data_IF_186909303868
#
_entry.id   IF_186909303868
#
_cell.length_a   1.000
_cell.length_b   1.000
_cell.length_c   1.000
_cell.angle_alpha   90.00
_cell.angle_beta   90.00
_cell.angle_gamma   90.00
#
_symmetry.space_group_name_H-M   'P 1'
#
loop_
_entity.id
_entity.type
_entity.pdbx_description
1 polymer ?
#
# COMPACT_ATOMS: atom_id res chain seq x y z
N UNK A 1 9.83 -19.44 -33.63
CA UNK A 1 10.45 -20.74 -33.56
C UNK A 1 9.65 -21.67 -32.16
N UNK A 2 9.02 -22.33 -32.52
CA UNK A 2 8.06 -23.18 -31.73
C UNK A 2 9.21 -23.45 -30.45
N UNK A 3 9.28 -23.23 -29.09
CA UNK A 3 9.31 -23.45 -28.33
C UNK A 3 8.62 -24.97 -27.26
N UNK A 4 9.25 -25.91 -27.85
CA UNK A 4 8.82 -27.16 -26.85
C UNK A 4 9.45 -27.69 -25.58
N UNK A 5 8.68 -27.27 -24.28
CA UNK A 5 9.27 -27.46 -22.96
C UNK A 5 9.28 -29.23 -22.70
N UNK A 6 11.02 -29.02 -22.71
CA UNK A 6 10.78 -30.58 -22.29
C UNK A 6 11.28 -31.09 -20.51
N UNK A 7 11.02 -31.74 -20.20
CA UNK A 7 11.78 -32.46 -18.93
C UNK A 7 12.50 -33.83 -19.16
N UNK A 8 12.94 -33.79 -18.22
CA UNK A 8 14.01 -35.38 -17.95
C UNK A 8 13.59 -35.92 -16.84
N UNK A 9 12.77 -35.21 -15.43
CA UNK A 9 11.68 -36.03 -14.59
C UNK A 9 10.94 -36.25 -15.15
N UNK A 10 10.43 -37.44 -14.42
CA UNK A 10 9.15 -37.99 -14.72
C UNK A 10 7.59 -37.15 -15.02
N UNK A 11 6.60 -37.65 -14.83
CA UNK A 11 5.13 -36.94 -14.91
C UNK A 11 5.38 -36.33 -13.24
N UNK A 12 4.79 -35.17 -12.93
CA UNK A 12 5.00 -34.86 -11.59
C UNK A 12 3.40 -34.80 -11.21
N UNK A 13 3.11 -34.08 -10.12
CA UNK A 13 2.12 -33.85 -9.24
C UNK A 13 0.79 -32.79 -10.67
N UNK A 14 0.19 -32.96 -10.64
CA UNK A 14 -1.27 -32.64 -11.80
C UNK A 14 -1.10 -30.92 -11.43
N UNK A 15 -1.40 -30.49 -12.58
CA UNK A 15 -1.62 -28.88 -12.53
C UNK A 15 -3.25 -29.16 -11.56
N UNK A 16 -3.40 -27.73 -10.90
CA UNK A 16 -4.78 -28.04 -9.83
C UNK A 16 -5.31 -26.33 -9.84
N UNK A 17 -6.74 -26.32 -10.66
CA UNK A 17 -6.97 -25.32 -10.89
C UNK A 17 -7.92 -24.78 -9.89
N UNK A 18 -8.15 -23.50 -8.98
CA UNK A 18 -8.63 -23.40 -8.19
C UNK A 18 -9.74 -21.83 -8.61
N UNK A 19 -11.31 -22.03 -8.32
CA UNK A 19 -11.89 -21.06 -8.95
C UNK A 19 -12.30 -20.18 -7.52
N UNK A 20 -12.41 -18.88 -7.44
CA UNK A 20 -12.75 -18.27 -6.37
C UNK A 20 -13.63 -16.92 -6.58
N UNK A 21 -14.78 -16.43 -6.26
CA UNK A 21 -15.53 -15.23 -6.69
C UNK A 21 -14.81 -14.05 -6.43
N UNK A 22 -14.20 -13.75 -5.14
CA UNK A 22 -13.24 -12.58 -4.68
C UNK A 22 -11.79 -12.78 -4.26
N UNK A 23 -11.07 -11.89 -4.78
CA UNK A 23 -9.31 -12.03 -4.73
C UNK A 23 -8.99 -12.18 -3.29
N UNK A 24 -10.07 -11.93 -2.48
CA UNK A 24 -9.76 -11.88 -1.25
C UNK A 24 -9.99 -13.79 -0.50
N UNK A 25 -11.09 -14.06 -1.09
CA UNK A 25 -11.09 -15.53 -0.97
C UNK A 25 -10.02 -16.95 -1.47
N UNK A 26 -9.58 -16.21 -2.70
CA UNK A 26 -8.53 -16.51 -3.16
C UNK A 26 -7.20 -16.39 -1.63
N UNK A 27 -6.86 -15.29 -2.06
CA UNK A 27 -5.25 -15.16 -0.93
C UNK A 27 -6.31 -15.63 0.63
N UNK A 28 -7.15 -16.10 1.16
CA UNK A 28 -7.36 -16.94 2.45
C UNK A 28 -7.34 -18.56 1.99
N UNK A 29 -7.96 -18.70 0.47
CA UNK A 29 -8.12 -20.08 0.64
C UNK A 29 -6.53 -20.51 0.37
N UNK A 30 -5.42 -19.54 -0.81
CA UNK A 30 -3.83 -20.41 -0.46
C UNK A 30 -3.28 -20.48 0.64
N UNK A 31 -3.37 -19.10 1.49
CA UNK A 31 -2.84 -19.34 3.11
C UNK A 31 -3.65 -20.52 4.19
N UNK A 32 -4.72 -21.06 3.85
CA UNK A 32 -4.95 -22.24 4.50
C UNK A 32 -4.85 -23.61 4.36
N UNK A 33 -4.46 -23.28 2.43
CA UNK A 33 -3.55 -24.55 2.16
C UNK A 33 -2.64 -24.92 2.54
N UNK A 34 -1.39 -24.01 2.44
CA UNK A 34 -0.46 -24.00 3.16
C UNK A 34 -0.18 -24.39 4.48
N UNK A 35 -1.03 -24.02 5.63
CA UNK A 35 -1.31 -23.87 6.85
C UNK A 35 -1.74 -25.88 7.24
N UNK A 36 -2.52 -26.38 6.02
CA UNK A 36 -3.08 -27.56 5.88
C UNK A 36 -2.21 -28.51 6.04
N UNK A 37 -0.98 -28.12 4.92
CA UNK A 37 -0.24 -28.86 4.20
C UNK A 37 0.65 -29.95 5.13
N UNK A 38 1.31 -29.27 6.35
CA UNK A 38 1.90 -29.72 6.72
C UNK A 38 3.51 -29.69 6.62
N UNK A 39 4.19 -29.31 5.62
CA UNK A 39 5.22 -28.93 5.13
C UNK A 39 5.99 -27.53 5.10
N UNK A 40 7.05 -27.75 5.09
CA UNK A 40 8.06 -26.50 5.68
C UNK A 40 7.34 -25.47 4.76
N UNK A 41 7.17 -23.93 5.12
CA UNK A 41 6.92 -22.61 4.83
C UNK A 41 7.43 -22.39 3.54
N UNK A 42 9.15 -22.96 3.33
CA UNK A 42 10.10 -22.60 2.41
C UNK A 42 10.18 -23.29 1.08
N UNK A 43 9.16 -24.36 1.20
CA UNK A 43 8.83 -24.76 -0.05
C UNK A 43 7.32 -24.19 -0.70
N UNK A 44 7.16 -23.37 -0.58
CA UNK A 44 6.10 -22.32 -0.86
C UNK A 44 6.52 -21.33 -1.38
N UNK A 45 6.12 -21.33 -2.71
CA UNK A 45 6.07 -19.67 -3.27
C UNK A 45 4.52 -19.46 -4.15
N UNK A 46 4.35 -18.02 -3.82
CA UNK A 46 2.69 -17.38 -4.28
C UNK A 46 3.40 -16.44 -5.17
N UNK A 47 3.11 -16.57 -6.51
CA UNK A 47 3.26 -15.67 -7.63
C UNK A 47 2.53 -14.69 -8.13
N UNK A 48 2.80 -13.11 -8.29
CA UNK A 48 1.60 -12.90 -8.84
C UNK A 48 2.27 -11.97 -10.01
N UNK A 49 1.19 -11.07 -11.08
CA UNK A 49 2.16 -10.25 -11.53
C UNK A 49 2.37 -8.81 -11.46
N UNK A 50 1.63 -7.97 -10.52
CA UNK A 50 1.65 -6.92 -10.67
C UNK A 50 2.29 -6.59 -8.54
N UNK A 51 2.97 -5.78 -8.22
CA UNK A 51 2.94 -5.67 -6.44
C UNK A 51 1.93 -5.24 -6.00
N UNK A 52 0.94 -4.70 -6.47
CA UNK A 52 -0.37 -4.38 -6.41
C UNK A 52 -1.20 -5.45 -5.52
N UNK A 53 -1.13 -6.57 -5.88
CA UNK A 53 -2.06 -8.04 -5.44
C UNK A 53 -0.92 -8.25 -4.30
N UNK A 54 0.03 -7.76 -3.70
CA UNK A 54 0.25 -8.62 -2.46
C UNK A 54 -0.42 -8.10 -1.66
N UNK A 55 -1.06 -7.05 -1.67
CA UNK A 55 -1.39 -6.64 -0.30
C UNK A 55 -2.44 -7.51 0.20
N UNK A 56 -3.25 -8.06 -0.48
CA UNK A 56 -4.15 -9.27 0.11
C UNK A 56 -3.37 -10.60 0.49
N UNK A 57 -2.43 -10.72 -0.07
CA UNK A 57 -1.76 -12.14 -0.12
C UNK A 57 -1.40 -11.77 1.73
N UNK A 58 -0.29 -10.63 2.05
CA UNK A 58 0.13 -10.28 2.92
C UNK A 58 -0.97 -9.98 3.96
N UNK A 59 -2.32 -9.44 3.80
CA UNK A 59 -2.87 -9.53 5.16
C UNK A 59 -3.88 -10.95 5.54
N UNK A 60 -3.95 -11.43 4.43
CA UNK A 60 -4.38 -13.03 4.49
C UNK A 60 -3.27 -13.67 5.73
N UNK A 61 -1.66 -13.70 4.92
CA UNK A 61 -1.13 -14.32 6.18
C UNK A 61 -0.77 -13.56 7.36
N UNK A 62 -0.73 -12.65 7.69
CA UNK A 62 -0.91 -12.30 9.39
C UNK A 62 -2.12 -12.14 9.80
N UNK A 63 -2.99 -12.18 8.67
CA UNK A 63 -4.94 -12.87 9.55
C UNK A 63 -4.12 -14.16 10.52
N UNK A 64 -3.58 -14.82 9.66
CA UNK A 64 -3.72 -16.66 9.29
C UNK A 64 -2.32 -17.12 10.55
N UNK A 65 -1.63 -16.04 10.91
CA UNK A 65 0.11 -16.39 11.31
C UNK A 65 0.53 -16.77 10.47
N UNK A 66 0.65 -17.14 9.75
CA UNK A 66 1.58 -17.64 8.53
C UNK A 66 2.61 -16.95 8.40
N UNK A 67 4.08 -16.96 8.77
CA UNK A 67 5.04 -16.11 8.19
C UNK A 67 5.31 -16.43 6.99
N UNK A 68 6.06 -14.92 6.19
CA UNK A 68 5.63 -14.76 4.69
C UNK A 68 7.51 -13.81 4.94
N UNK A 69 7.26 -13.74 3.46
CA UNK A 69 8.61 -12.62 2.83
C UNK A 69 8.39 -12.56 1.57
N UNK A 70 8.44 -10.91 1.73
CA UNK A 70 8.54 -10.70 0.31
C UNK A 70 9.81 -10.46 -0.58
N UNK A 71 10.02 -10.64 -1.81
CA UNK A 71 11.28 -11.10 -2.92
C UNK A 71 11.02 -10.13 -3.82
N UNK A 72 12.18 -9.22 -4.20
CA UNK A 72 11.64 -7.50 -4.85
C UNK A 72 11.32 -6.74 -4.74
N UNK A 73 10.54 -6.57 -3.73
CA UNK A 73 9.87 -5.19 -3.39
C UNK A 73 9.58 -4.68 -2.03
N UNK A 74 9.22 -4.28 -0.98
CA UNK A 74 8.67 -3.85 0.15
C UNK A 74 7.31 -4.00 0.42
N UNK A 75 6.92 -4.28 2.12
CA UNK A 75 5.78 -4.68 2.33
C UNK A 75 4.27 -3.98 2.02
N UNK A 76 3.62 -3.78 1.47
CA UNK A 76 2.07 -2.82 1.34
C UNK A 76 2.44 -1.76 1.81
N UNK A 77 2.17 -1.63 3.32
CA UNK A 77 2.03 -0.86 4.31
C UNK A 77 3.32 -0.16 3.85
N UNK A 78 4.45 -0.41 3.76
CA UNK A 78 5.81 -0.11 4.18
C UNK A 78 6.37 0.79 2.56
N UNK A 79 5.48 1.23 1.52
CA UNK A 79 5.83 1.77 0.48
C UNK A 79 5.54 3.48 0.42
N UNK A 80 6.24 3.97 -0.10
CA UNK A 80 6.15 5.48 0.40
C UNK A 80 4.94 5.79 -0.18
N UNK A 81 4.32 6.02 -0.98
CA UNK A 81 3.20 6.18 -1.93
C UNK A 81 1.90 6.03 -0.52
N UNK A 82 2.13 4.82 -0.20
CA UNK A 82 1.03 4.34 0.69
C UNK A 82 1.14 5.23 2.30
N UNK A 83 2.60 5.24 2.66
CA UNK A 83 2.61 5.93 3.51
C UNK A 83 2.05 7.30 3.75
N UNK A 84 2.46 8.03 2.49
CA UNK A 84 2.05 9.63 2.21
C UNK A 84 0.67 9.58 2.44
N UNK A 85 -0.24 8.54 1.97
CA UNK A 85 -1.63 8.82 2.02
C UNK A 85 -2.09 8.63 3.35
N UNK A 86 -1.65 7.53 4.12
CA UNK A 86 -1.81 7.17 5.55
C UNK A 86 -1.38 8.01 6.62
N UNK A 87 -0.55 9.00 6.54
CA UNK A 87 0.33 10.25 7.39
C UNK A 87 -0.77 11.08 6.85
N UNK A 88 -1.62 11.41 5.59
CA UNK A 88 -2.46 12.49 5.29
C UNK A 88 -3.83 12.17 6.55
N UNK A 89 -4.88 10.47 6.73
CA UNK A 89 -5.36 10.17 7.38
C UNK A 89 -5.20 10.27 8.52
N UNK A 90 -3.83 9.95 9.55
CA UNK A 90 -3.44 9.83 10.16
C UNK A 90 -3.58 11.84 10.72
N UNK A 91 -2.94 12.49 9.75
CA UNK A 91 -3.00 13.67 10.02
C UNK A 91 -4.65 14.36 10.32
N UNK A 92 -5.74 13.73 9.16
CA UNK A 92 -6.99 14.23 9.76
C UNK A 92 -7.28 13.64 10.69
N UNK A 93 -6.93 12.71 11.12
CA UNK A 93 -8.16 11.74 11.87
C UNK A 93 -7.65 12.74 13.22
N UNK A 94 -6.40 13.23 14.19
CA UNK A 94 -6.14 13.34 15.24
C UNK A 94 -4.57 14.92 15.03
N UNK A 95 -4.11 14.60 13.88
CA UNK A 95 -2.86 15.55 13.79
C UNK A 95 -1.72 15.65 15.15
N UNK A 96 -2.03 14.96 16.13
CA UNK A 96 -1.16 14.44 17.24
C UNK A 96 0.03 13.86 16.98
N UNK A 97 0.26 12.54 15.36
CA UNK A 97 1.28 12.00 14.99
C UNK A 97 2.33 12.95 14.48
N UNK A 98 3.29 13.91 15.09
CA UNK A 98 4.42 14.78 14.86
C UNK A 98 4.79 14.01 13.21
N UNK A 99 4.97 13.01 13.60
CA UNK A 99 5.82 12.29 12.41
C UNK A 99 5.25 12.60 10.75
N UNK A 100 3.99 11.92 11.16
CA UNK A 100 2.97 12.07 10.01
C UNK A 100 2.69 13.19 9.74
N UNK A 101 2.43 14.29 10.22
CA UNK A 101 2.68 15.70 9.86
C UNK A 101 3.94 16.43 9.50
N UNK A 102 4.94 15.95 9.89
CA UNK A 102 6.41 15.99 9.19
C UNK A 102 6.78 15.35 7.89
N UNK A 103 5.92 14.57 7.37
CA UNK A 103 6.30 13.59 6.32
C UNK A 103 4.92 14.25 5.19
N UNK A 104 3.70 14.84 5.52
CA UNK A 104 3.14 15.23 4.04
C UNK A 104 3.06 16.62 4.44
N UNK A 105 4.13 17.42 5.08
CA UNK A 105 3.93 18.92 5.52
C UNK A 105 4.36 19.50 4.00
N UNK A 106 5.74 18.65 3.02
CA UNK A 106 6.03 19.20 1.76
C UNK A 106 5.97 17.89 0.88
N UNK A 107 4.91 17.03 0.60
CA UNK A 107 4.34 16.26 0.05
C UNK A 107 3.01 16.54 -0.23
N UNK A 108 2.66 16.57 -1.46
CA UNK A 108 3.75 16.93 -3.00
C UNK A 108 4.55 18.25 -2.15
N UNK A 109 4.97 18.99 -2.93
CA UNK A 109 6.28 20.13 -3.11
C UNK A 109 5.54 21.21 -2.75
N UNK A 110 5.83 21.76 -1.43
CA UNK A 110 5.09 23.20 -1.28
C UNK A 110 6.17 23.86 -1.27
N UNK A 111 7.72 23.45 -1.34
CA UNK A 111 8.52 24.51 -0.84
C UNK A 111 8.59 25.17 0.84
N UNK A 112 8.10 23.86 1.52
CA UNK A 112 8.09 23.93 2.81
C UNK A 112 9.67 22.90 3.28
N UNK A 113 11.00 23.44 3.44
CA UNK A 113 12.12 22.78 3.32
C UNK A 113 12.82 22.52 4.78
N UNK A 114 13.94 21.82 5.19
CA UNK A 114 14.31 21.26 6.68
C UNK A 114 14.18 22.41 7.18
N UNK A 115 14.50 23.19 6.94
CA UNK A 115 15.08 24.42 7.97
C UNK A 115 13.26 25.44 8.32
N UNK A 116 12.46 25.52 7.26
CA UNK A 116 11.15 25.51 8.38
C UNK A 116 10.69 24.80 9.20
N UNK A 117 11.17 23.58 8.57
CA UNK A 117 9.96 22.08 9.47
C UNK A 117 11.08 22.24 11.05
N UNK A 118 12.32 22.51 10.91
CA UNK A 118 12.73 22.63 12.31
C UNK A 118 12.65 23.82 13.02
N UNK A 119 12.11 24.96 12.82
CA UNK A 119 11.66 26.30 13.52
C UNK A 119 10.41 25.66 13.86
N UNK A 120 9.89 25.15 13.31
CA UNK A 120 7.90 24.70 13.59
C UNK A 120 8.14 23.64 15.07
N UNK A 121 9.10 22.62 14.77
CA UNK A 121 9.64 21.86 16.03
C UNK A 121 10.09 22.56 16.88
N UNK A 122 11.25 23.40 16.86
CA UNK A 122 11.77 23.98 17.82
C UNK A 122 10.78 24.97 18.52
N UNK A 123 9.82 25.24 18.04
CA UNK A 123 9.01 26.34 18.19
C UNK A 123 7.12 26.01 19.25
N UNK A 124 7.55 23.99 18.74
CA UNK A 124 6.44 23.20 19.25
C UNK A 124 6.77 22.75 20.06
N UNK A 125 7.94 22.56 20.56
CA UNK A 125 9.01 22.48 21.62
C UNK A 125 8.44 22.82 22.99
N UNK A 126 8.99 24.48 22.82
CA UNK A 126 9.24 25.67 23.44
C UNK A 126 7.95 26.24 24.06
N UNK A 127 6.66 25.62 23.17
CA UNK A 127 5.86 25.94 23.43
C UNK A 127 4.59 25.49 24.21
N UNK A 128 5.10 23.32 24.10
CA UNK A 128 4.72 21.98 24.79
C UNK A 128 3.29 22.22 23.74
N UNK A 129 3.55 22.48 22.37
CA UNK A 129 2.54 21.69 21.47
C UNK A 129 2.33 20.83 20.38
N UNK A 130 1.82 20.32 19.77
CA UNK A 130 2.01 19.18 18.63
C UNK A 130 2.42 19.59 17.68
N UNK A 131 3.14 19.43 16.61
CA UNK A 131 3.93 19.84 15.88
C UNK A 131 2.48 20.38 14.31
N UNK A 132 1.63 19.52 14.44
CA UNK A 132 0.72 20.08 13.57
C UNK A 132 -0.25 21.33 14.47
N UNK A 133 -0.20 21.36 15.73
CA UNK A 133 -0.37 23.06 16.38
C UNK A 133 0.20 24.20 16.46
N UNK A 134 1.69 23.85 16.34
CA UNK A 134 2.67 24.94 15.66
C UNK A 134 2.58 25.18 14.43
N UNK A 135 2.02 24.52 13.51
CA UNK A 135 1.80 24.55 11.89
C UNK A 135 0.31 25.62 11.72
N UNK A 136 -0.61 25.80 12.81
CA UNK A 136 -1.84 26.01 12.88
C UNK A 136 -1.40 27.64 12.87
N UNK A 137 -0.20 28.19 13.78
CA UNK A 137 0.06 28.95 14.54
C UNK A 137 1.40 29.69 13.36
N UNK A 138 1.86 29.27 12.55
CA UNK A 138 2.87 29.25 11.79
C UNK A 138 2.96 31.12 11.27
N UNK A 139 2.51 31.90 11.74
CA UNK A 139 2.13 33.22 11.54
C UNK A 139 3.34 33.70 12.85
N UNK A 140 3.33 33.19 14.04
CA UNK A 140 3.75 33.46 15.12
C UNK A 140 5.28 33.25 15.22
N UNK A 141 5.76 32.34 14.26
CA UNK A 141 7.07 31.50 14.30
C UNK A 141 7.92 32.46 13.86
N UNK A 142 8.60 33.19 14.91
CA UNK A 142 9.73 33.95 14.16
C UNK A 142 10.60 33.64 13.00
N UNK A 143 11.21 33.93 12.05
CA UNK A 143 11.59 33.05 10.89
C UNK A 143 11.24 32.81 9.70
N UNK A 144 10.18 32.11 9.98
CA UNK A 144 9.32 31.52 9.08
C UNK A 144 9.24 32.43 7.62
N UNK A 145 9.25 33.50 7.72
CA UNK A 145 9.09 34.23 6.67
C UNK A 145 7.92 33.68 5.95
N UNK A 146 8.14 33.61 3.93
CA UNK A 146 7.42 33.48 3.24
C UNK A 146 6.51 32.24 3.21
N UNK A 147 7.52 31.17 4.41
CA UNK A 147 7.30 29.80 4.51
C UNK A 147 5.73 29.66 5.49
N UNK A 148 5.85 30.33 6.44
CA UNK A 148 4.50 30.74 7.41
C UNK A 148 3.24 30.71 6.52
N UNK A 149 3.06 31.76 5.14
CA UNK A 149 1.75 31.52 4.15
C UNK A 149 1.69 29.41 4.28
N UNK A 150 2.55 29.38 3.38
CA UNK A 150 2.79 27.92 2.80
C UNK A 150 2.12 26.77 4.26
N UNK A 151 2.52 26.87 5.13
CA UNK A 151 2.18 26.17 6.17
C UNK A 151 1.11 26.33 6.67
N UNK A 152 0.63 27.43 6.37
CA UNK A 152 -1.04 27.40 7.21
C UNK A 152 -2.18 27.42 5.58
N UNK A 153 -1.53 27.11 4.48
CA UNK A 153 -2.43 27.17 3.75
C UNK A 153 -2.34 25.19 3.50
N UNK A 154 -1.06 24.58 3.86
CA UNK A 154 -1.77 23.50 4.38
C UNK A 154 -2.64 23.17 5.59
N UNK A 155 -2.26 23.84 6.77
CA UNK A 155 -3.15 23.34 7.44
C UNK A 155 -4.89 23.87 7.19
N UNK A 156 -4.96 24.94 6.59
CA UNK A 156 -5.75 25.20 5.83
C UNK A 156 -6.56 23.20 4.87
N UNK A 157 -5.87 23.14 4.28
CA UNK A 157 -6.40 21.75 3.54
C UNK A 157 -6.70 20.56 4.34
N UNK A 158 -5.74 20.43 5.47
CA UNK A 158 -6.53 19.79 6.31
C UNK A 158 -7.73 19.80 6.77
N UNK A 159 -7.92 21.42 7.73
CA UNK A 159 -9.02 21.56 8.06
C UNK A 159 -10.46 21.13 6.93
N UNK A 160 -9.73 21.31 5.90
CA UNK A 160 -11.02 21.25 4.86
C UNK A 160 -11.71 20.02 4.36
N UNK A 161 -10.53 19.11 4.71
CA UNK A 161 -10.52 17.17 4.54
C UNK A 161 -11.10 17.05 6.22
N UNK A 162 -11.01 17.83 7.09
CA UNK A 162 -11.95 17.47 8.61
C UNK A 162 -13.21 17.74 8.37
N UNK A 163 -13.44 18.69 7.51
CA UNK A 163 -14.68 19.55 7.90
C UNK A 163 -15.30 18.46 6.77
N UNK A 164 -15.21 17.97 5.61
CA UNK A 164 -15.50 16.93 4.82
C UNK A 164 -16.25 15.66 5.61
N UNK A 165 -15.25 15.52 6.13
CA UNK A 165 -15.04 13.80 7.22
C UNK A 165 -16.51 14.08 8.21
N UNK A 166 -16.67 15.47 9.05
CA UNK A 166 -17.71 15.82 9.92
C UNK A 166 -18.78 15.70 9.06
N UNK A 167 -18.71 16.05 7.69
CA UNK A 167 -20.10 16.18 7.44
C UNK A 167 -20.65 14.57 6.24
N UNK A 168 -19.65 13.67 6.62
CA UNK A 168 -20.21 11.85 6.78
C UNK A 168 -19.14 12.09 5.17
N UNK A 169 -18.66 12.60 4.61
CA UNK A 169 -17.82 11.81 3.48
C UNK A 169 -17.03 10.50 4.27
N UNK A 170 -17.10 9.43 3.31
CA UNK A 170 -16.41 8.24 3.33
C UNK A 170 -15.18 8.20 3.36
N UNK A 171 -14.25 7.06 3.86
CA UNK A 171 -12.54 7.18 3.66
C UNK A 171 -12.53 6.89 2.30
N UNK A 172 -13.20 6.52 1.38
CA UNK A 172 -12.59 6.01 -0.39
C UNK A 172 -12.57 7.79 -0.62
N UNK A 173 -13.64 8.36 -0.30
CA UNK A 173 -13.95 9.74 -1.11
C UNK A 173 -12.77 10.67 -0.35
N UNK A 174 -12.52 10.43 0.61
CA UNK A 174 -11.15 11.39 1.41
C UNK A 174 -9.91 10.74 1.10
N UNK A 175 -9.63 9.67 0.88
CA UNK A 175 -8.41 9.61 -0.19
C UNK A 175 -8.14 9.94 -1.19
N UNK A 176 -9.24 10.03 -2.33
CA UNK A 176 -9.67 10.42 -3.68
C UNK A 176 -9.34 12.14 -3.70
N UNK A 177 -10.12 12.63 -2.47
CA UNK A 177 -9.79 13.96 -2.49
C UNK A 177 -8.47 14.38 -2.20
N UNK A 178 -7.58 13.80 -0.83
CA UNK A 178 -6.60 14.15 -0.95
C UNK A 178 -5.49 13.79 -2.27
N UNK A 179 -5.74 12.96 -2.66
CA UNK A 179 -4.87 12.98 -4.08
C UNK A 179 -5.15 14.13 -5.17
N UNK A 180 -6.11 14.58 -5.14
CA UNK A 180 -6.80 15.44 -6.53
C UNK A 180 -6.32 16.95 -5.84
N UNK A 181 -7.21 17.06 -4.97
CA UNK A 181 -6.82 18.41 -4.19
C UNK A 181 -5.31 18.79 -3.49
N UNK A 182 -4.69 18.02 -3.12
CA UNK A 182 -2.77 18.18 -2.95
C UNK A 182 -2.37 18.12 -3.93
N UNK A 183 -2.68 17.70 -5.37
CA UNK A 183 -2.09 17.68 -6.03
C UNK A 183 -0.92 16.42 -6.50
N UNK A 184 -1.52 15.35 -5.46
CA UNK A 184 -0.27 14.42 -4.98
C UNK A 184 -0.36 13.34 -6.10
N UNK A 185 -1.58 13.00 -6.86
CA UNK A 185 -1.61 12.31 -8.09
C UNK A 185 -0.75 13.12 -9.06
N UNK A 186 -0.85 13.95 -9.24
CA UNK A 186 -0.14 15.13 -10.29
C UNK A 186 1.61 14.74 -9.98
N UNK A 187 1.63 14.75 -8.96
CA UNK A 187 3.22 14.56 -8.69
C UNK A 187 3.68 13.41 -9.42
N UNK A 188 2.88 12.07 -8.89
CA UNK A 188 2.98 10.78 -9.30
C UNK A 188 3.34 10.86 -10.47
N UNK A 189 1.88 11.11 -11.40
CA UNK A 189 2.07 11.09 -13.07
C UNK A 189 3.46 11.73 -13.92
N UNK A 190 3.63 12.60 -13.00
CA UNK A 190 5.08 13.06 -13.62
C UNK A 190 6.66 12.50 -13.55
N UNK A 191 6.72 11.43 -12.57
CA UNK A 191 7.66 10.68 -12.33
C UNK A 191 7.72 9.54 -13.62
N UNK A 192 8.61 8.27 -13.73
CA UNK A 192 9.13 7.60 -14.67
C UNK A 192 7.40 7.13 -14.90
N UNK A 193 7.46 6.16 -16.20
CA UNK A 193 5.73 6.18 -16.59
C UNK A 193 5.19 4.78 -15.63
N UNK A 194 6.99 3.60 -15.90
CA UNK A 194 6.42 2.42 -15.33
C UNK A 194 6.34 2.62 -13.69
N UNK A 195 6.95 3.16 -12.86
CA UNK A 195 7.35 3.54 -11.29
C UNK A 195 6.18 5.07 -11.14
N UNK A 196 5.08 5.62 -12.15
CA UNK A 196 4.19 6.34 -11.81
C UNK A 196 2.67 5.43 -11.59
N UNK A 197 2.88 4.77 -13.00
CA UNK A 197 1.69 3.51 -13.07
C UNK A 197 2.03 2.33 -11.61
N UNK A 198 2.74 2.14 -11.49
CA UNK A 198 2.91 0.82 -10.03
C UNK A 198 2.11 1.50 -9.16
N UNK A 199 2.88 3.16 -8.20
CA UNK A 199 2.21 3.82 -7.42
C UNK A 199 0.72 4.36 -7.41
N UNK A 200 0.53 4.60 -8.34
CA UNK A 200 -0.73 4.47 -8.39
C UNK A 200 -1.88 3.10 -8.25
N UNK A 201 -1.53 2.18 -8.63
CA UNK A 201 -1.89 0.57 -8.93
C UNK A 201 -1.70 0.78 -7.42
N UNK A 202 -0.81 0.84 -6.84
CA UNK A 202 -0.66 0.58 -4.81
C UNK A 202 -1.90 0.95 -4.29
N UNK A 203 -1.90 3.03 -4.44
CA UNK A 203 -3.08 3.84 -4.21
C UNK A 203 -4.55 3.38 -4.51
N UNK A 204 -4.62 2.59 -5.48
CA UNK A 204 -6.23 2.09 -6.21
C UNK A 204 -6.00 0.61 -4.87
N UNK A 205 -5.32 -0.07 -4.59
CA UNK A 205 -5.53 -1.37 -3.60
C UNK A 205 -5.59 -0.67 -2.42
N UNK A 206 -5.03 0.50 -1.64
CA UNK A 206 -5.61 1.34 -0.62
C UNK A 206 -6.57 1.58 -0.40
N UNK A 207 -7.27 1.69 -1.06
CA UNK A 207 -8.60 2.59 -2.01
C UNK A 207 -9.63 1.15 -1.37
N UNK A 208 -9.04 0.29 -2.47
CA UNK A 208 -9.87 -1.25 -2.57
C UNK A 208 -10.43 -1.86 -0.72
N UNK A 209 -9.08 -1.24 -0.17
CA UNK A 209 -8.84 -1.53 1.05
C UNK A 209 -10.15 -1.11 2.17
N UNK A 210 -10.24 0.21 2.01
CA UNK A 210 -10.98 1.26 2.47
C UNK A 210 -12.27 1.24 1.82
N UNK A 211 -12.90 0.68 1.14
CA UNK A 211 -14.10 0.51 0.57
C UNK A 211 -14.57 -1.24 1.24
N UNK A 212 -13.80 -1.95 1.09
CA UNK A 212 -13.78 -3.25 1.50
C UNK A 212 -14.01 -3.39 3.09
N UNK A 213 -13.34 -2.42 3.69
CA UNK A 213 -13.27 -2.06 5.83
C UNK A 213 -14.51 -1.05 5.80
N UNK A 214 -15.53 -0.43 4.81
CA UNK A 214 -16.56 0.03 5.25
C UNK A 214 -17.68 -0.46 4.26
N UNK A 215 -17.74 -1.07 3.48
CA UNK A 215 -18.71 -2.60 3.14
C UNK A 215 -19.16 -3.39 4.63
N UNK A 216 -17.62 -3.98 5.43
CA UNK A 216 -17.68 -4.80 6.64
C UNK A 216 -17.95 -4.27 7.91
N UNK A 217 -17.92 -2.73 8.07
CA UNK A 217 -18.25 -2.17 9.25
C UNK A 217 -19.61 -1.40 8.87
N UNK A 218 -19.83 -2.03 10.62
CA UNK A 218 -21.41 -1.61 10.87
C UNK A 218 -21.38 0.68 10.82
N UNK A 219 -20.21 0.49 11.42
CA UNK A 219 -20.21 2.24 11.46
C UNK A 219 -18.66 2.72 11.43
N UNK A 220 -18.48 2.94 9.93
CA UNK A 220 -17.06 2.47 9.62
C UNK A 220 -16.65 4.32 9.96
N UNK A 221 -15.35 4.03 10.87
CA UNK A 221 -14.38 4.91 11.20
C UNK A 221 -13.23 5.16 10.74
N UNK A 222 -12.78 6.69 10.77
CA UNK A 222 -11.45 6.87 10.24
C UNK A 222 -10.08 6.04 10.69
N UNK A 223 -10.43 6.40 12.39
CA UNK A 223 -9.69 6.09 13.51
C UNK A 223 -9.40 4.15 13.50
N UNK A 224 -10.38 3.70 13.34
CA UNK A 224 -10.75 2.28 13.44
C UNK A 224 -10.11 1.66 11.99
N UNK A 225 -10.11 2.00 10.89
CA UNK A 225 -9.87 1.98 9.47
C UNK A 225 -7.49 2.14 9.60
N UNK A 226 -7.74 3.09 10.73
CA UNK A 226 -6.03 3.49 10.66
C UNK A 226 -5.47 2.20 11.87
N UNK A 227 -6.06 2.04 12.73
CA UNK A 227 -5.92 1.34 14.01
C UNK A 227 -5.72 -0.46 13.03
N UNK A 228 -6.80 -1.08 12.40
CA UNK A 228 -6.83 -2.03 11.47
C UNK A 228 -5.52 -2.09 10.42
N UNK A 229 -5.35 -0.93 10.04
CA UNK A 229 -3.86 -0.91 9.36
C UNK A 229 -2.86 -1.05 9.90
N UNK A 230 -2.41 -0.10 10.82
CA UNK A 230 -1.70 -0.56 12.06
C UNK A 230 -1.11 -1.69 12.16
N UNK A 231 -1.94 -2.36 12.68
CA UNK A 231 -2.58 -4.15 13.07
C UNK A 231 -1.40 -4.82 12.37
N UNK A 232 -1.64 -4.72 10.68
CA UNK A 232 -0.96 -5.26 9.62
C UNK A 232 0.27 -4.63 9.57
N UNK A 233 0.50 -3.94 9.82
CA UNK A 233 2.34 -3.12 8.98
C UNK A 233 2.77 -3.41 10.61
N UNK A 234 2.74 -3.44 11.32
CA UNK A 234 4.00 -3.71 12.83
C UNK A 234 4.39 -5.37 12.62
N UNK A 235 3.43 -6.32 11.81
CA UNK A 235 3.62 -7.79 11.58
C UNK A 235 4.88 -7.97 11.14
N UNK A 236 5.73 -7.01 10.51
CA UNK A 236 7.27 -7.27 9.63
C UNK A 236 8.18 -7.40 10.28
N UNK A 237 8.05 -7.38 11.52
CA UNK A 237 9.18 -7.59 12.76
C UNK A 237 9.73 -8.86 12.71
N UNK A 238 8.88 -10.00 12.18
CA UNK A 238 9.24 -11.10 12.72
C UNK A 238 11.07 -11.73 12.47
N UNK A 239 11.91 -12.66 12.99
CA UNK A 239 12.95 -13.01 12.89
C UNK A 239 13.24 -13.80 11.84
N UNK A 240 14.66 -13.73 11.48
CA UNK A 240 14.52 -13.83 10.17
C UNK A 240 14.80 -15.56 10.10
N UNK A 241 15.15 -16.75 11.37
CA UNK A 241 15.53 -17.64 11.12
C UNK A 241 14.22 -18.45 11.06
N UNK A 242 13.10 -17.94 10.89
CA UNK A 242 11.94 -18.68 10.76
C UNK A 242 11.65 -19.27 9.50
N UNK A 243 11.60 -20.68 9.22
CA UNK A 243 10.41 -21.05 7.82
C UNK A 243 9.35 -19.84 7.31
N UNK A 244 9.44 -19.35 5.84
CA UNK A 244 8.49 -18.62 5.67
C UNK A 244 8.15 -18.82 4.00
N UNK A 245 6.89 -18.78 3.86
CA UNK A 245 6.20 -18.63 2.36
C UNK A 245 6.43 -17.31 1.35
N UNK A 246 6.81 -17.68 0.76
CA UNK A 246 7.69 -16.86 -0.37
C UNK A 246 6.86 -16.48 -1.37
N UNK A 247 6.50 -14.68 -1.61
CA UNK A 247 5.49 -14.06 -2.01
C UNK A 247 6.36 -13.20 -3.11
N UNK A 248 6.01 -13.35 -4.35
CA UNK A 248 6.89 -12.76 -5.29
C UNK A 248 5.95 -12.20 -6.79
N UNK A 249 6.96 -11.44 -7.11
CA UNK A 249 6.52 -11.26 -8.81
C UNK A 249 6.63 -12.73 -9.54
N UNK A 250 5.89 -12.60 -10.74
CA UNK A 250 6.22 -13.88 -11.65
C UNK A 250 7.68 -13.25 -12.40
N UNK A 251 8.20 -11.92 -12.45
CA UNK A 251 9.20 -11.53 -13.19
C UNK A 251 10.41 -11.85 -12.39
N UNK A 252 10.44 -12.00 -10.75
CA UNK A 252 11.35 -11.66 -9.79
C UNK A 252 11.46 -13.55 -9.33
N UNK A 253 10.35 -13.98 -10.03
CA UNK A 253 10.85 -15.65 -10.10
C UNK A 253 11.60 -16.53 -10.49
N UNK A 254 11.73 -15.54 -12.04
CA UNK A 254 12.80 -15.99 -13.03
C UNK A 254 14.09 -16.96 -12.55
N UNK A 255 14.65 -18.06 -12.90
CA UNK A 255 15.68 -18.51 -12.14
C UNK A 255 15.34 -19.38 -11.21
N UNK A 256 14.10 -18.95 -10.34
CA UNK A 256 14.20 -19.99 -8.66
C UNK A 256 12.91 -21.16 -9.28
N UNK A 257 13.23 -22.05 -8.36
CA UNK A 257 12.38 -23.39 -8.32
C UNK A 257 11.74 -23.48 -7.18
N UNK A 258 10.88 -24.01 -6.72
CA UNK A 258 9.96 -24.06 -5.53
C UNK A 258 8.87 -25.47 -5.64
N UNK A 259 9.14 -26.40 -4.72
CA UNK A 259 8.37 -27.75 -4.45
C UNK A 259 7.03 -27.57 -4.63
N UNK A 260 5.99 -26.17 -4.28
CA UNK A 260 5.01 -25.94 -4.30
C UNK A 260 4.68 -24.49 -4.87
N UNK A 261 4.04 -24.17 -6.19
CA UNK A 261 3.93 -22.53 -6.40
C UNK A 261 2.43 -22.50 -6.85
N UNK A 262 1.85 -21.35 -5.99
CA UNK A 262 0.33 -21.17 -6.75
C UNK A 262 1.04 -19.51 -7.12
N UNK A 263 -0.22 -19.52 -8.83
CA UNK A 263 -0.06 -18.61 -9.00
C UNK A 263 -2.01 -18.05 -8.85
N UNK A 264 -1.21 -16.66 -8.50
CA UNK A 264 -2.82 -15.83 -8.52
C UNK A 264 -3.61 -14.95 -9.31
N UNK A 265 -4.46 -14.49 -9.37
CA UNK A 265 -5.02 -13.24 -10.04
C UNK A 265 -4.70 -13.74 -11.76
N UNK A 266 -4.95 -14.85 -12.05
CA UNK A 266 -5.48 -15.68 -13.84
C UNK A 266 -6.21 -15.13 -14.28
N UNK A 267 -6.61 -13.94 -13.87
CA UNK A 267 -7.62 -13.61 -14.53
C UNK A 267 -7.74 -12.74 -15.94
N UNK A 268 -8.85 -12.19 -16.71
CA UNK A 268 -8.66 -10.90 -17.84
C UNK A 268 -8.38 -9.86 -17.11
N UNK A 269 -7.94 -8.86 -17.52
CA UNK A 269 -7.53 -7.66 -16.83
C UNK A 269 -6.50 -7.69 -15.77
N UNK A 270 -5.76 -8.85 -15.37
CA UNK A 270 -4.35 -8.77 -14.19
C UNK A 270 -3.30 -9.77 -15.16
N UNK A 271 -3.89 -11.04 -15.52
CA UNK A 271 -3.17 -11.30 -16.70
C UNK A 271 -3.78 -12.60 -17.30
N UNK A 272 -3.88 -12.20 -18.29
CA UNK A 272 -3.13 -10.86 -19.01
C UNK A 272 -3.74 -10.16 -18.85
N UNK A 273 -2.58 -8.48 -18.94
CA UNK A 273 -3.32 -7.48 -18.78
C UNK A 273 -4.58 -6.84 -19.89
N UNK A 274 -5.42 -6.18 -19.17
CA UNK A 274 -6.24 -5.21 -20.65
C UNK A 274 -5.50 -4.60 -22.13
N UNK A 275 -4.15 -4.15 -21.54
CA UNK A 275 -3.37 -3.53 -22.38
C UNK A 275 -3.27 -4.99 -23.67
N UNK A 276 -2.48 -5.62 -23.67
CA UNK A 276 -2.28 -6.88 -23.75
C UNK A 276 -3.82 -7.86 -24.21
N UNK A 277 -4.45 -7.84 -23.90
CA UNK A 277 -5.96 -7.72 -24.54
C UNK A 277 -6.25 -7.04 -25.65
N UNK A 278 -6.19 -5.56 -25.60
CA UNK A 278 -6.42 -4.66 -26.40
C UNK A 278 -5.73 -4.92 -27.33
N UNK A 279 -4.39 -4.92 -27.32
CA UNK A 279 -3.51 -4.88 -28.31
C UNK A 279 -3.73 -6.41 -28.81
N UNK A 280 -4.63 -7.43 -29.22
CA UNK A 280 -4.36 -8.47 -29.61
C UNK A 280 -2.89 -8.99 -29.55
N UNK A 281 -2.04 -9.29 -28.98
CA UNK A 281 -0.53 -9.52 -29.26
C UNK A 281 -1.05 -10.91 -28.19
N UNK A 282 -1.00 -11.63 -29.57
CA UNK A 282 -0.48 -13.45 -28.83
C UNK A 282 0.32 -13.62 -28.53
N UNK A 283 1.79 -12.71 -28.73
CA UNK A 283 2.50 -13.31 -27.90
C UNK A 283 3.15 -12.76 -26.72
N UNK A 284 2.45 -11.92 -25.92
CA UNK A 284 1.99 -11.39 -24.60
C UNK A 284 0.73 -12.33 -23.66
N UNK A 285 -0.10 -12.84 -24.62
CA UNK A 285 -1.52 -13.86 -24.21
C UNK A 285 -0.90 -15.29 -23.74
N UNK A 286 0.08 -15.77 -24.13
CA UNK A 286 1.21 -16.24 -23.88
C UNK A 286 2.30 -16.66 -22.82
#
# INVERSE_FOLDING_TARGET
>A
KEKTLWTARGEGEPVILRQYEQAGEEAAGIAKEILESGRDYRDFAVLYRTNAQSRLLEEQCVAANLPYRLVGGVNFYQRKEIKDVLAYLKTIANGQDDLAVQRIINVPKRGIGGVSIGKITLWAAMQNVSFYTACTRAGEIEGLGKAAGKVLAFTGQIAAFRSHLEQGAGIKELIEEILEDTGYQKELENEDEVEAETRLENIKELINKAVSYTVGSENPDLSEFLEEVALVSDVDRMDDSQSRVTLMTLHSAKGLEFPVVYLTGMEDGLFPSMMSIAANDETEME
#
